data_IF_200140547876
#
_entry.id   IF_200140547876
#
_cell.length_a   1.000
_cell.length_b   1.000
_cell.length_c   1.000
_cell.angle_alpha   90.00
_cell.angle_beta   90.00
_cell.angle_gamma   90.00
#
_symmetry.space_group_name_H-M   'P 1'
#
loop_
_entity.id
_entity.type
_entity.pdbx_description
1 polymer ?
#
# COMPACT_ATOMS: atom_id res chain seq x y z
N UNK A 1 -9.72 -2.47 -25.66
CA UNK A 1 -8.43 -2.50 -24.81
C UNK A 1 -8.84 -2.75 -23.24
N UNK A 2 -8.47 -3.63 -22.58
CA UNK A 2 -8.53 -4.20 -21.46
C UNK A 2 -7.48 -3.10 -20.59
N UNK A 3 -8.24 -2.55 -19.94
CA UNK A 3 -7.32 -1.44 -18.92
C UNK A 3 -6.89 -2.31 -17.36
N UNK A 4 -5.74 -3.10 -17.41
CA UNK A 4 -6.14 -4.06 -16.39
C UNK A 4 -5.59 -3.33 -14.67
N UNK A 5 -6.16 -3.50 -14.10
CA UNK A 5 -5.93 -2.43 -12.75
C UNK A 5 -5.05 -3.20 -11.80
N UNK A 6 -3.96 -2.63 -12.21
CA UNK A 6 -2.53 -2.73 -11.37
C UNK A 6 -2.60 -1.46 -9.98
N UNK A 7 -2.76 -2.88 -9.13
CA UNK A 7 -2.36 -2.29 -7.23
C UNK A 7 -0.70 -2.32 -6.91
N UNK A 8 -0.05 -1.34 -6.77
CA UNK A 8 0.62 -1.24 -6.07
C UNK A 8 0.83 -1.16 -4.37
N UNK A 9 1.34 -2.18 -3.75
CA UNK A 9 1.50 -2.31 -2.35
C UNK A 9 2.97 -2.04 -1.14
N UNK A 10 2.82 -1.48 -0.10
CA UNK A 10 3.95 -0.91 0.53
C UNK A 10 3.61 -1.06 1.91
N UNK A 11 4.56 -1.12 3.12
CA UNK A 11 4.23 -0.98 4.36
C UNK A 11 5.48 0.14 4.93
N UNK A 12 4.85 0.65 6.03
CA UNK A 12 5.88 1.11 7.05
C UNK A 12 5.19 1.34 8.22
N UNK A 13 6.56 1.12 9.40
CA UNK A 13 6.78 0.83 10.42
C UNK A 13 6.73 -0.42 11.05
N UNK A 14 7.51 -1.46 10.51
CA UNK A 14 8.60 -2.47 10.77
C UNK A 14 9.58 -1.91 11.79
N UNK A 15 10.45 -1.09 11.91
CA UNK A 15 11.73 -1.29 12.24
C UNK A 15 11.23 -0.33 13.76
N UNK A 16 10.11 0.54 13.77
CA UNK A 16 10.10 1.51 15.37
C UNK A 16 9.71 0.21 16.83
N UNK A 17 9.93 0.95 17.70
CA UNK A 17 9.85 -0.46 18.87
C UNK A 17 8.46 0.15 19.55
N UNK A 18 7.62 0.68 19.06
CA UNK A 18 6.16 1.42 19.00
C UNK A 18 5.61 1.97 18.11
N UNK A 19 4.18 1.54 18.32
CA UNK A 19 3.34 1.66 17.04
C UNK A 19 2.67 0.55 16.07
N UNK A 20 1.87 0.66 15.65
CA UNK A 20 1.47 -0.55 14.64
C UNK A 20 2.48 -0.74 13.03
N UNK A 21 2.12 -1.53 12.69
CA UNK A 21 2.61 -1.52 10.93
C UNK A 21 1.31 -1.09 10.04
N UNK A 22 1.73 -0.14 9.38
CA UNK A 22 0.57 0.77 7.98
C UNK A 22 1.04 0.13 6.98
N UNK A 23 0.29 -0.54 6.25
CA UNK A 23 0.29 -0.19 4.71
C UNK A 23 -0.69 0.43 4.00
N UNK A 24 -0.13 0.42 2.38
CA UNK A 24 -0.86 1.72 1.57
C UNK A 24 -1.62 1.06 0.18
N UNK A 25 -2.15 0.69 0.16
CA UNK A 25 -2.89 0.20 -1.36
C UNK A 25 -3.05 1.31 -2.53
N UNK A 26 -2.90 1.39 -3.78
CA UNK A 26 -3.00 2.25 -4.31
C UNK A 26 -2.82 1.59 -5.70
N UNK A 27 -3.85 2.04 -6.08
CA UNK A 27 -3.96 2.08 -7.98
C UNK A 27 -4.42 3.08 -8.67
N UNK A 28 -3.00 3.41 -9.38
CA UNK A 28 -3.20 4.56 -10.52
C UNK A 28 -4.32 4.85 -11.21
N UNK A 29 -4.45 6.14 -11.86
CA UNK A 29 -5.28 6.29 -12.78
C UNK A 29 -4.35 6.38 -14.07
N UNK A 30 -4.18 5.78 -15.15
CA UNK A 30 -3.23 5.84 -16.32
C UNK A 30 -3.72 7.48 -16.96
N UNK A 31 -5.46 7.68 -17.15
CA UNK A 31 -5.55 9.11 -17.74
C UNK A 31 -5.57 10.18 -16.88
N UNK A 32 -5.01 9.93 -14.99
CA UNK A 32 -4.72 11.28 -14.46
C UNK A 32 -3.25 11.00 -13.82
N UNK A 33 -2.01 11.08 -14.34
CA UNK A 33 -0.83 10.78 -14.45
C UNK A 33 -0.30 11.55 -13.41
N UNK A 34 0.74 11.42 -12.28
CA UNK A 34 1.30 12.31 -11.39
C UNK A 34 2.76 12.52 -11.31
N UNK A 35 2.93 13.70 -11.72
CA UNK A 35 4.59 13.92 -12.07
C UNK A 35 5.02 14.06 -10.66
N UNK A 36 6.47 13.53 -11.02
CA UNK A 36 7.57 13.39 -9.72
C UNK A 36 7.03 12.34 -8.76
N UNK A 37 5.98 11.67 -8.96
CA UNK A 37 6.13 10.12 -8.13
C UNK A 37 7.66 8.99 -8.28
N UNK A 38 8.61 9.30 -7.44
CA UNK A 38 9.41 8.82 -7.28
C UNK A 38 9.58 7.88 -6.00
N UNK A 39 11.13 7.27 -5.93
CA UNK A 39 11.28 6.40 -4.43
C UNK A 39 10.93 7.98 -3.20
N UNK A 40 10.22 7.75 -2.06
CA UNK A 40 9.25 8.66 -1.35
C UNK A 40 11.01 9.10 -0.55
N UNK A 41 12.05 8.33 -0.50
CA UNK A 41 13.44 8.66 0.31
C UNK A 41 14.29 9.57 -0.59
N UNK A 42 13.94 10.22 -1.59
CA UNK A 42 14.62 11.01 -2.35
C UNK A 42 13.78 12.58 -2.63
N UNK A 43 12.86 11.89 -1.56
CA UNK A 43 11.79 13.25 -1.43
C UNK A 43 11.77 14.17 -0.18
N UNK A 44 11.92 15.21 -0.46
CA UNK A 44 11.24 16.34 1.09
C UNK A 44 9.82 16.07 1.79
N UNK A 45 10.07 16.02 2.95
CA UNK A 45 8.42 16.13 4.08
C UNK A 45 7.05 16.78 2.86
N UNK A 46 7.39 18.09 2.84
CA UNK A 46 6.48 18.74 1.84
C UNK A 46 6.51 18.61 0.69
N UNK A 47 7.19 17.94 0.04
CA UNK A 47 6.95 17.12 -1.42
C UNK A 47 6.19 16.08 -1.01
N UNK A 48 6.21 14.88 -0.04
CA UNK A 48 5.69 13.86 0.32
C UNK A 48 3.95 14.10 0.73
N UNK A 49 3.93 14.96 0.80
CA UNK A 49 2.32 15.73 1.91
C UNK A 49 2.05 16.10 0.49
N UNK A 50 2.47 17.13 -0.54
CA UNK A 50 1.68 17.37 -1.78
C UNK A 50 1.11 15.92 -2.42
N UNK A 51 2.33 15.27 -2.68
CA UNK A 51 2.10 13.78 -3.49
C UNK A 51 0.96 12.98 -2.79
N UNK A 52 0.97 12.67 -1.47
CA UNK A 52 -0.32 12.38 -1.06
C UNK A 52 -1.45 13.33 -1.29
N UNK A 53 -1.36 14.00 -1.15
CA UNK A 53 -2.84 14.51 -1.56
C UNK A 53 -3.16 14.24 -2.80
N UNK A 54 -1.99 14.44 -4.15
CA UNK A 54 -2.78 14.55 -5.62
C UNK A 54 -2.67 12.92 -5.71
N UNK A 55 -2.47 11.76 -4.67
CA UNK A 55 -2.66 10.68 -4.97
C UNK A 55 -3.59 10.45 -4.79
N UNK A 56 -4.60 10.68 -3.92
CA UNK A 56 -5.68 10.90 -2.91
C UNK A 56 -6.87 11.45 -3.69
N UNK A 57 -6.31 12.17 -4.46
CA UNK A 57 -7.17 12.88 -5.62
C UNK A 57 -7.42 12.13 -7.16
N UNK A 58 -6.11 11.51 -7.23
CA UNK A 58 -6.02 11.08 -8.41
C UNK A 58 -6.06 9.78 -8.29
N UNK A 59 -5.82 8.77 -7.95
CA UNK A 59 -5.69 7.64 -7.97
C UNK A 59 -7.44 6.61 -8.47
N UNK A 60 -7.62 5.90 -8.83
CA UNK A 60 -8.95 5.14 -9.19
C UNK A 60 -9.35 4.55 -7.70
N UNK A 61 -8.53 4.16 -7.34
CA UNK A 61 -8.76 3.58 -5.82
C UNK A 61 -7.70 3.92 -4.78
N UNK A 62 -7.39 4.06 -3.39
CA UNK A 62 -6.24 3.97 -2.26
C UNK A 62 -6.85 3.36 -1.22
N UNK A 63 -6.73 2.72 -0.29
CA UNK A 63 -6.86 2.41 0.90
C UNK A 63 -5.67 2.37 2.00
N UNK A 64 -5.73 2.02 3.02
CA UNK A 64 -4.83 1.75 4.35
C UNK A 64 -5.27 0.53 4.84
N UNK A 65 -4.43 -0.91 5.16
CA UNK A 65 -4.21 -1.48 6.01
C UNK A 65 -3.70 -1.53 7.21
N UNK A 66 -3.86 -1.75 8.46
CA UNK A 66 -2.85 -1.74 9.79
C UNK A 66 -3.30 -3.06 10.36
N UNK A 67 -1.75 -3.44 11.25
CA UNK A 67 -1.71 -4.30 11.85
C UNK A 67 -1.57 -3.47 13.54
N UNK A 68 -1.87 -3.79 14.38
CA UNK A 68 -1.67 -3.10 15.72
C UNK A 68 -0.70 -3.94 16.53
N UNK A 69 0.14 -3.35 17.39
CA UNK A 69 1.05 -3.86 18.28
C UNK A 69 0.70 -5.52 18.96
N UNK A 70 -0.82 -5.58 19.68
CA UNK A 70 -1.20 -6.52 19.82
C UNK A 70 -1.10 -8.01 19.06
N UNK A 71 -1.54 -7.53 17.73
CA UNK A 71 -1.32 -8.45 16.45
C UNK A 71 0.22 -8.35 16.10
N UNK A 72 1.52 -7.88 16.09
CA UNK A 72 2.51 -7.93 16.49
C UNK A 72 3.17 -8.89 16.96
N UNK A 73 2.71 -8.81 18.36
CA UNK A 73 3.10 -9.29 19.59
C UNK A 73 2.44 -11.06 19.08
N UNK A 74 1.25 -11.09 18.51
CA UNK A 74 1.28 -12.29 18.61
C UNK A 74 1.58 -13.06 17.53
N UNK A 75 1.53 -12.68 15.79
CA UNK A 75 1.65 -13.37 14.67
C UNK A 75 3.26 -12.89 14.27
N UNK A 76 4.30 -12.00 15.02
CA UNK A 76 5.38 -11.41 14.62
C UNK A 76 5.40 -10.60 13.62
N UNK A 77 6.29 -9.61 13.53
CA UNK A 77 6.24 -8.35 12.50
C UNK A 77 6.39 -8.80 11.38
N UNK A 78 6.63 -9.89 10.45
CA UNK A 78 6.66 -10.20 9.25
C UNK A 78 5.48 -10.10 8.51
N UNK A 79 4.25 -11.43 9.79
CA UNK A 79 3.30 -11.65 9.69
C UNK A 79 2.61 -10.37 9.70
N UNK A 80 2.30 -9.61 10.73
CA UNK A 80 1.74 -8.37 10.71
C UNK A 80 1.90 -7.16 9.34
N UNK A 81 3.37 -7.38 8.81
CA UNK A 81 3.19 -6.70 7.37
C UNK A 81 2.31 -6.83 6.32
N UNK A 82 2.62 -8.72 6.16
CA UNK A 82 1.69 -9.39 5.40
C UNK A 82 -0.18 -8.75 5.24
N UNK A 83 -0.63 -8.98 7.22
CA UNK A 83 -1.62 -8.84 7.37
C UNK A 83 -1.84 -7.57 7.29
N UNK A 84 -1.29 -6.53 7.27
CA UNK A 84 -1.71 -4.91 7.17
C UNK A 84 -1.53 -4.61 5.36
N UNK A 85 -0.86 -5.37 4.56
CA UNK A 85 -0.85 -4.93 3.19
C UNK A 85 -1.90 -5.56 2.43
N UNK A 86 -2.64 -6.99 3.20
CA UNK A 86 -3.99 -7.18 2.53
C UNK A 86 -4.84 -6.52 3.35
N UNK A 87 -5.27 -5.80 3.99
CA UNK A 87 -5.77 -5.65 4.89
C UNK A 87 -6.11 -4.24 3.94
N UNK A 88 -5.01 -3.76 3.61
CA UNK A 88 -4.58 -2.59 2.19
C UNK A 88 -5.73 -2.83 0.92
N UNK A 89 -4.98 -4.18 0.48
CA UNK A 89 -5.90 -4.56 -0.76
C UNK A 89 -6.91 -5.19 -0.55
N UNK A 90 -7.60 -5.43 0.27
CA UNK A 90 -9.09 -6.20 0.64
C UNK A 90 -9.83 -4.38 0.89
N UNK A 91 -9.17 -3.44 1.51
CA UNK A 91 -9.65 -2.10 1.36
C UNK A 91 -10.25 -0.97 0.42
N UNK A 92 -9.50 -1.80 -1.08
CA UNK A 92 -9.45 -0.83 -2.41
C UNK A 92 -11.63 -0.87 -2.57
N UNK A 93 -11.79 0.12 -2.80
CA UNK A 93 -13.29 0.65 -3.76
C UNK A 93 -13.94 -0.04 -4.74
N UNK A 94 -12.36 -1.61 -5.57
CA UNK A 94 -12.30 -1.77 -6.87
C UNK A 94 -10.67 -2.75 -6.16
N UNK A 95 -12.01 -3.89 -7.30
CA UNK A 95 -10.85 -4.78 -6.80
C UNK A 95 -10.07 -4.95 -7.99
N UNK A 96 -8.63 -4.92 -7.50
CA UNK A 96 -7.32 -5.21 -8.89
C UNK A 96 -7.46 -6.34 -9.45
N UNK A 97 -6.69 -6.17 -10.91
CA UNK A 97 -6.59 -7.82 -11.06
C UNK A 97 -5.31 -7.82 -11.34
N UNK A 98 -4.09 -7.16 -10.42
CA UNK A 98 -2.73 -7.53 -10.35
C UNK A 98 -2.61 -6.94 -9.02
N UNK A 99 -1.41 -7.40 -8.13
CA UNK A 99 -1.28 -6.48 -7.00
C UNK A 99 0.67 -7.02 -7.07
N UNK A 100 1.35 -5.50 -7.28
CA UNK A 100 2.54 -5.46 -7.00
C UNK A 100 2.79 -5.14 -5.59
N UNK A 101 3.60 -6.00 -5.16
CA UNK A 101 4.07 -5.51 -3.57
C UNK A 101 5.54 -5.33 -3.25
N UNK A 102 5.78 -4.09 -2.55
CA UNK A 102 7.07 -3.90 -2.15
C UNK A 102 7.89 -5.38 -1.37
N UNK A 103 8.41 -5.95 -1.42
CA UNK A 103 9.19 -7.19 -0.48
C UNK A 103 9.29 -8.49 -1.49
N UNK A 104 9.66 -9.75 -0.85
CA UNK A 104 10.01 -10.82 -1.18
C UNK A 104 8.96 -11.92 -0.44
N UNK A 105 8.08 -11.28 -0.27
CA UNK A 105 6.90 -11.98 0.24
C UNK A 105 4.98 -11.46 -0.18
N UNK A 106 4.64 -12.54 -0.78
CA UNK A 106 3.23 -12.36 -1.23
C UNK A 106 1.89 -12.55 0.20
N UNK A 107 1.37 -11.68 0.32
CA UNK A 107 0.61 -12.01 1.50
C UNK A 107 -0.40 -12.74 1.18
N UNK A 108 -1.07 -13.77 1.83
CA UNK A 108 -1.79 -15.02 1.58
C UNK A 108 -3.19 -14.44 1.68
N UNK A 109 -4.10 -14.78 0.48
CA UNK A 109 -5.39 -14.89 0.21
C UNK A 109 -5.95 -13.18 -0.22
N UNK A 110 -4.61 -12.85 -0.69
CA UNK A 110 -5.47 -11.79 -1.76
C UNK A 110 -6.26 -12.21 -2.62
N UNK A 111 -7.01 -11.21 -3.61
CA UNK A 111 -8.20 -11.46 -4.10
C UNK A 111 -7.95 -11.94 -5.66
N UNK A 112 -6.63 -11.57 -6.17
CA UNK A 112 -6.23 -11.18 -6.98
C UNK A 112 -4.89 -12.41 -7.17
N UNK A 113 -4.20 -12.44 -7.96
CA UNK A 113 -2.96 -12.51 -8.70
C UNK A 113 -2.11 -11.37 -8.04
N UNK A 114 -0.64 -11.47 -7.57
CA UNK A 114 0.53 -11.11 -7.13
C UNK A 114 2.04 -11.33 -7.40
#
# INVERSE_FOLDING_TARGET
>A
MNSDRICGVDEVGRGPLAGPVVACAVILDPARPIDGLDDSKKLSEARRETLAELIRERALAWSLGRAEVAEIDAINILQASLLAMRRAVEGLSCTPDHVLVDGNRIPEGLPCSA
#
